data_IF_043109379514
#
_entry.id   IF_043109379514
#
_cell.length_a   1.000
_cell.length_b   1.000
_cell.length_c   1.000
_cell.angle_alpha   90.00
_cell.angle_beta   90.00
_cell.angle_gamma   90.00
#
_symmetry.space_group_name_H-M   'P 1'
#
loop_
_entity.id
_entity.type
_entity.pdbx_description
1 polymer ?
#
# COMPACT_ATOMS: atom_id res chain seq x y z
N UNK A 1 -14.85 5.88 16.78
CA UNK A 1 -14.66 4.92 15.58
C UNK A 1 -13.65 3.38 15.78
N UNK A 2 -14.47 2.31 15.19
CA UNK A 2 -13.87 1.30 15.03
C UNK A 2 -12.47 0.92 14.32
N UNK A 3 -11.17 0.98 14.76
CA UNK A 3 -10.33 0.40 13.48
C UNK A 3 -10.08 -1.15 13.53
N UNK A 4 -9.28 -1.46 12.65
CA UNK A 4 -8.96 -2.35 12.19
C UNK A 4 -7.60 -2.66 11.68
N UNK A 5 -6.70 -3.43 12.50
CA UNK A 5 -4.95 -3.85 11.84
C UNK A 5 -5.17 -4.29 10.65
N UNK A 6 -4.43 -4.08 9.51
CA UNK A 6 -4.55 -4.77 7.95
C UNK A 6 -2.71 -4.49 7.86
N UNK A 7 -2.94 -5.36 6.97
CA UNK A 7 -1.26 -5.61 6.29
C UNK A 7 -1.80 -5.56 4.74
N UNK A 8 -1.46 -4.46 3.98
CA UNK A 8 -0.89 -4.18 2.78
C UNK A 8 0.49 -5.03 2.00
N UNK A 9 -0.12 -5.66 1.06
CA UNK A 9 1.34 -6.69 0.38
C UNK A 9 1.16 -5.93 -1.27
N UNK A 10 2.22 -5.15 -1.69
CA UNK A 10 2.06 -4.30 -3.14
C UNK A 10 2.90 -4.79 -3.51
N UNK A 11 3.01 -4.97 -5.38
CA UNK A 11 4.28 -5.51 -6.23
C UNK A 11 3.74 -4.53 -6.99
N UNK A 12 4.57 -3.70 -7.16
CA UNK A 12 4.86 -2.85 -8.09
C UNK A 12 5.61 -3.22 -9.57
N UNK A 13 5.63 -2.76 -10.72
CA UNK A 13 5.93 -3.09 -11.68
C UNK A 13 6.28 -1.42 -12.60
N UNK A 14 5.78 -0.61 -12.44
CA UNK A 14 6.24 0.54 -12.47
C UNK A 14 6.51 1.84 -11.87
N UNK A 15 7.68 2.50 -12.46
CA UNK A 15 8.14 3.81 -11.15
C UNK A 15 7.31 4.71 -11.18
N UNK A 16 6.38 5.06 -12.49
CA UNK A 16 5.68 6.06 -11.84
C UNK A 16 4.60 6.23 -10.79
N UNK A 17 4.23 4.47 -10.92
CA UNK A 17 3.14 3.71 -9.77
C UNK A 17 3.98 4.04 -8.18
N UNK A 18 4.83 3.92 -7.74
CA UNK A 18 5.76 3.61 -7.01
C UNK A 18 5.40 5.21 -6.54
N UNK A 19 5.64 6.51 -7.31
CA UNK A 19 5.60 7.42 -6.59
C UNK A 19 4.40 7.85 -6.47
N UNK A 20 3.24 7.27 -7.01
CA UNK A 20 1.97 7.49 -6.42
C UNK A 20 1.56 6.59 -5.52
N UNK A 21 2.19 5.85 -5.51
CA UNK A 21 2.02 4.84 -3.83
C UNK A 21 2.47 5.89 -2.49
N UNK A 22 3.80 5.98 -2.93
CA UNK A 22 4.31 6.56 -2.22
C UNK A 22 3.63 8.33 -1.65
N UNK A 23 2.86 8.77 -2.37
CA UNK A 23 2.14 10.24 -2.45
C UNK A 23 1.18 9.83 -1.29
N UNK A 24 0.18 8.32 -1.83
CA UNK A 24 -1.06 7.99 -1.37
C UNK A 24 -0.74 7.62 0.42
N UNK A 25 0.31 6.89 0.39
CA UNK A 25 0.37 6.55 1.68
C UNK A 25 1.06 7.65 2.65
N UNK A 26 1.70 8.42 2.15
CA UNK A 26 1.82 9.75 3.04
C UNK A 26 0.91 10.84 2.92
N UNK A 27 0.05 10.93 2.26
CA UNK A 27 -1.47 11.76 2.60
C UNK A 27 -2.19 10.52 3.43
N UNK A 28 -2.31 9.54 4.03
CA UNK A 28 -3.01 8.49 5.05
C UNK A 28 -1.81 8.14 5.95
N UNK A 29 -0.78 9.07 6.27
CA UNK A 29 0.05 8.79 7.38
C UNK A 29 -0.28 8.55 8.79
N UNK A 30 -1.26 9.05 8.79
CA UNK A 30 -2.01 8.94 10.42
C UNK A 30 -2.22 7.48 10.96
N UNK A 31 -3.08 6.65 9.76
CA UNK A 31 -3.57 5.11 9.68
C UNK A 31 -1.97 4.30 9.69
N UNK A 32 -1.08 4.99 9.35
CA UNK A 32 0.29 3.72 9.08
C UNK A 32 1.10 3.50 10.33
N UNK A 33 0.77 2.62 10.67
CA UNK A 33 2.11 2.01 11.79
C UNK A 33 3.07 1.97 11.10
N UNK A 34 3.50 1.37 10.01
CA UNK A 34 5.23 1.20 9.93
C UNK A 34 4.77 0.66 8.39
N UNK A 35 5.99 1.12 7.44
CA UNK A 35 6.26 0.09 6.12
C UNK A 35 7.63 0.13 5.93
N UNK A 36 7.43 -1.04 4.98
CA UNK A 36 9.18 -0.77 4.33
C UNK A 36 8.88 -1.53 2.90
N UNK A 37 9.96 -0.59 1.88
CA UNK A 37 10.01 -0.54 0.80
C UNK A 37 11.23 -2.10 0.17
N UNK A 38 11.11 -2.69 -0.71
CA UNK A 38 12.48 -3.32 -1.46
C UNK A 38 12.48 -3.64 -2.44
N UNK A 39 13.32 -2.64 -3.40
CA UNK A 39 13.66 -2.69 -4.42
C UNK A 39 14.52 -3.91 -5.41
N UNK A 40 13.68 -4.74 -5.95
CA UNK A 40 14.11 -5.83 -6.48
C UNK A 40 14.54 -5.82 -7.93
N UNK A 41 15.93 -4.87 -7.90
CA UNK A 41 16.16 -4.57 -9.46
C UNK A 41 16.53 -5.58 -10.74
N UNK A 42 16.64 -6.98 -10.07
CA UNK A 42 16.69 -8.26 -11.22
C UNK A 42 15.36 -8.32 -11.59
N UNK A 43 14.43 -8.06 -11.56
CA UNK A 43 13.24 -8.45 -12.11
C UNK A 43 12.55 -7.12 -12.09
N UNK A 44 13.07 -5.79 -11.94
CA UNK A 44 12.27 -4.21 -12.16
C UNK A 44 11.38 -4.31 -11.33
N UNK A 45 11.07 -4.42 -10.22
CA UNK A 45 9.66 -4.21 -9.16
C UNK A 45 10.49 -3.91 -7.78
N UNK A 46 9.39 -3.41 -7.41
CA UNK A 46 9.34 -2.93 -6.27
C UNK A 46 8.40 -3.69 -5.08
N UNK A 47 8.86 -4.06 -3.80
CA UNK A 47 8.02 -4.61 -3.51
C UNK A 47 7.47 -3.94 -1.78
N UNK A 48 6.46 -3.70 -1.91
CA UNK A 48 5.92 -2.57 -0.88
C UNK A 48 4.95 -3.38 0.09
N UNK A 49 4.99 -3.10 1.79
CA UNK A 49 4.63 -3.94 2.68
C UNK A 49 4.47 -3.06 4.07
N UNK A 50 2.98 -2.46 4.14
CA UNK A 50 2.39 -1.39 4.47
C UNK A 50 1.57 -1.78 5.76
N UNK A 51 1.60 -1.51 7.29
CA UNK A 51 0.88 -2.04 8.34
C UNK A 51 0.12 -0.78 8.73
N UNK A 52 -1.30 -1.07 8.84
CA UNK A 52 -2.13 -0.22 8.96
C UNK A 52 -3.08 -0.17 9.89
N UNK A 53 -3.29 0.97 10.84
CA UNK A 53 -4.72 0.32 11.81
C UNK A 53 -5.53 1.90 11.77
N UNK A 54 -6.57 1.73 10.96
CA UNK A 54 -7.54 2.27 10.37
C UNK A 54 -9.05 1.61 10.28
N UNK A 55 -10.12 2.91 9.99
CA UNK A 55 -11.56 2.08 10.05
C UNK A 55 -11.04 1.62 8.61
N UNK A 56 -12.21 0.60 8.61
CA UNK A 56 -12.14 -0.66 7.42
C UNK A 56 -12.67 0.24 5.68
N UNK A 57 -13.35 1.57 6.09
CA UNK A 57 -13.62 1.74 4.27
C UNK A 57 -12.72 2.74 4.06
N UNK A 58 -11.98 3.37 5.48
CA UNK A 58 -10.46 3.63 4.97
C UNK A 58 -9.43 3.00 4.17
N UNK A 59 -9.45 1.71 4.70
CA UNK A 59 -8.78 0.89 4.62
C UNK A 59 -8.85 0.29 2.98
N UNK A 60 -10.06 -0.18 2.89
CA UNK A 60 -11.07 -0.31 1.35
C UNK A 60 -10.72 0.71 0.21
N UNK A 61 -10.68 2.21 0.71
CA UNK A 61 -10.11 3.08 -0.19
C UNK A 61 -8.73 3.26 -0.72
N UNK A 62 -8.07 3.41 0.59
CA UNK A 62 -6.63 3.32 0.11
C UNK A 62 -5.91 1.87 -0.53
N UNK A 63 -6.74 0.96 -0.49
CA UNK A 63 -6.40 -0.39 -1.12
C UNK A 63 -7.09 -0.38 -2.85
N UNK A 64 -8.25 0.48 -2.84
CA UNK A 64 -8.51 0.43 -4.30
C UNK A 64 -7.94 1.62 -5.10
N UNK A 65 -7.50 2.24 -4.24
CA UNK A 65 -6.82 3.50 -5.16
C UNK A 65 -5.24 3.02 -5.76
N UNK A 66 -5.02 2.53 -4.89
CA UNK A 66 -3.80 1.82 -5.18
C UNK A 66 -3.90 0.74 -6.37
N UNK A 67 -4.86 -0.39 -5.88
CA UNK A 67 -5.33 -1.15 -7.10
C UNK A 67 -5.33 -0.92 -8.60
N UNK A 68 -5.86 0.25 -8.20
CA UNK A 68 -6.20 1.13 -9.77
C UNK A 68 -4.55 1.66 -10.36
N UNK A 69 -4.25 1.56 -9.83
CA UNK A 69 -2.37 1.90 -10.36
C UNK A 69 -2.07 1.27 -11.62
N UNK A 70 -1.21 1.56 -12.60
CA UNK A 70 -0.75 0.42 -13.89
C UNK A 70 0.34 0.24 -12.89
N UNK A 71 0.18 -1.67 -13.62
CA UNK A 71 1.55 -2.39 -13.28
C UNK A 71 1.24 -2.71 -11.66
N UNK A 72 0.27 -2.45 -10.92
CA UNK A 72 0.05 -2.72 -9.48
C UNK A 72 -0.74 -4.03 -8.89
N UNK A 73 -0.18 -4.71 -8.58
CA UNK A 73 -0.93 -5.88 -7.61
C UNK A 73 -1.49 -5.59 -5.99
N UNK A 74 -2.15 -5.72 -5.47
CA UNK A 74 -2.38 -5.40 -4.06
C UNK A 74 -3.43 -6.05 -3.17
N UNK A 75 -2.87 -6.54 -2.59
CA UNK A 75 -3.54 -7.59 -1.64
C UNK A 75 -3.52 -7.08 0.20
N UNK A 76 -4.90 -7.30 0.68
CA UNK A 76 -4.23 -7.10 1.97
C UNK A 76 -5.23 -8.39 3.15
N UNK A 77 -4.70 -8.03 4.37
CA UNK A 77 -4.64 -8.94 5.21
C UNK A 77 -5.15 -8.68 6.49
N UNK A 78 -6.55 -8.68 6.73
CA UNK A 78 -7.28 -8.14 8.18
C UNK A 78 -6.88 -9.00 9.00
N UNK A 79 -6.42 -8.50 10.17
CA UNK A 79 -6.66 -9.02 11.53
C UNK A 79 -7.86 -9.82 12.19
#
# INVERSE_FOLDING_TARGET
METRLAVMSIIVRSKESVNAINELLHENGEYIIGRMGIPYRERNINLISVALDAPQDKISAISGKIGNLENVEVKTAFA
#
